data_IF_664950360291
#
_entry.id   IF_664950360291
#
_cell.length_a   1.000
_cell.length_b   1.000
_cell.length_c   1.000
_cell.angle_alpha   90.00
_cell.angle_beta   90.00
_cell.angle_gamma   90.00
#
_symmetry.space_group_name_H-M   'P 1'
#
loop_
_entity.id
_entity.type
_entity.pdbx_description
1 polymer ?
#
# COMPACT_ATOMS: atom_id res chain seq x y z
N UNK A 1 -23.93 5.60 22.51
CA UNK A 1 -22.82 5.61 23.39
C UNK A 1 -22.51 7.19 23.69
N UNK A 2 -22.51 7.14 25.40
CA UNK A 2 -22.77 8.65 25.86
C UNK A 2 -21.30 8.94 25.40
N UNK A 3 -20.96 10.22 24.73
CA UNK A 3 -19.24 10.76 24.75
C UNK A 3 -18.44 10.77 25.66
N UNK A 4 -18.19 10.51 26.75
CA UNK A 4 -18.01 10.21 28.14
C UNK A 4 -17.19 9.07 28.14
N UNK A 5 -18.22 7.82 27.01
CA UNK A 5 -18.01 6.29 27.47
C UNK A 5 -16.64 6.29 25.87
N UNK A 6 -17.39 7.12 25.20
CA UNK A 6 -17.13 7.03 23.60
C UNK A 6 -15.12 7.84 23.64
N UNK A 7 -15.16 8.63 24.96
CA UNK A 7 -13.98 9.46 24.92
C UNK A 7 -13.11 8.17 25.92
N UNK A 8 -13.95 7.54 26.82
CA UNK A 8 -12.72 6.35 27.36
C UNK A 8 -12.55 5.12 26.44
N UNK A 9 -13.08 4.95 25.65
CA UNK A 9 -12.72 3.67 25.05
C UNK A 9 -11.89 4.11 23.69
N UNK A 10 -11.69 5.45 23.02
CA UNK A 10 -11.29 5.54 21.47
C UNK A 10 -10.38 6.59 22.08
N UNK A 11 -10.26 7.01 23.62
CA UNK A 11 -9.28 8.32 23.66
C UNK A 11 -9.77 9.22 23.38
N UNK A 12 -9.51 10.26 24.04
CA UNK A 12 -10.17 11.69 24.20
C UNK A 12 -9.45 12.42 22.38
N UNK A 13 -8.13 12.38 22.69
CA UNK A 13 -7.30 13.23 21.51
C UNK A 13 -7.90 12.99 19.87
N UNK A 14 -8.46 11.47 19.95
CA UNK A 14 -9.08 10.94 18.54
C UNK A 14 -10.74 11.28 18.40
N UNK A 15 -11.31 11.22 19.80
CA UNK A 15 -12.83 11.36 19.63
C UNK A 15 -12.92 13.23 19.44
N UNK A 16 -11.84 13.79 20.19
CA UNK A 16 -12.30 15.31 19.86
C UNK A 16 -11.92 16.01 18.57
N UNK A 17 -11.27 15.30 17.73
CA UNK A 17 -11.09 15.73 16.30
C UNK A 17 -12.27 15.53 15.18
N UNK A 18 -13.09 14.40 15.88
CA UNK A 18 -14.38 14.21 14.94
C UNK A 18 -15.35 15.28 15.59
N UNK A 19 -15.37 15.64 17.04
CA UNK A 19 -16.40 16.16 17.30
C UNK A 19 -16.20 17.36 17.25
N UNK A 20 -15.10 18.21 16.75
CA UNK A 20 -15.28 19.58 16.71
C UNK A 20 -15.53 20.01 15.35
N UNK A 21 -15.08 18.59 14.12
CA UNK A 21 -14.97 18.62 12.91
C UNK A 21 -16.91 18.50 12.58
N UNK A 22 -17.41 18.17 13.01
CA UNK A 22 -18.83 17.97 13.46
C UNK A 22 -19.82 18.74 14.20
N UNK A 23 -19.37 19.72 14.41
CA UNK A 23 -20.04 20.75 15.49
C UNK A 23 -19.71 20.60 16.52
N UNK A 24 -19.44 19.88 17.26
CA UNK A 24 -20.39 19.48 18.52
C UNK A 24 -21.07 18.40 18.50
N UNK A 25 -21.73 17.89 17.45
CA UNK A 25 -23.08 17.34 17.53
C UNK A 25 -21.85 15.66 18.18
N UNK A 26 -22.64 15.09 19.31
CA UNK A 26 -22.45 13.98 20.06
C UNK A 26 -22.96 12.54 18.70
N UNK A 27 -24.11 12.72 17.93
CA UNK A 27 -24.61 12.48 17.33
C UNK A 27 -23.74 12.17 16.04
N UNK A 28 -23.42 13.02 15.19
CA UNK A 28 -22.59 13.30 13.83
C UNK A 28 -21.53 12.91 14.49
N UNK A 29 -20.49 12.58 15.22
CA UNK A 29 -19.54 12.36 15.77
C UNK A 29 -19.12 10.68 15.73
N UNK A 30 -19.89 10.00 16.79
CA UNK A 30 -20.36 8.85 16.31
C UNK A 30 -21.01 8.27 14.94
N UNK A 31 -21.44 8.85 14.24
CA UNK A 31 -21.90 8.58 12.79
C UNK A 31 -20.66 8.46 12.10
N UNK A 32 -19.98 9.71 11.84
CA UNK A 32 -18.29 9.84 11.19
C UNK A 32 -17.62 8.89 11.66
N UNK A 33 -17.46 8.65 12.87
CA UNK A 33 -16.48 7.85 12.95
C UNK A 33 -16.70 6.52 12.66
N UNK A 34 -17.71 6.03 12.61
CA UNK A 34 -18.56 4.70 12.16
C UNK A 34 -18.43 4.77 10.82
N UNK A 35 -18.58 5.98 10.10
CA UNK A 35 -18.44 5.87 8.33
C UNK A 35 -17.52 5.48 8.14
N UNK A 36 -15.90 6.31 8.95
CA UNK A 36 -14.88 6.00 8.58
C UNK A 36 -14.36 4.53 8.67
N UNK A 37 -14.88 3.98 9.86
CA UNK A 37 -14.26 2.49 9.72
C UNK A 37 -14.95 1.21 8.53
N UNK A 38 -16.46 2.21 8.35
CA UNK A 38 -17.15 1.28 7.17
C UNK A 38 -16.29 1.22 6.14
N UNK A 39 -15.61 2.47 5.41
CA UNK A 39 -14.89 2.70 4.46
C UNK A 39 -13.65 2.44 4.40
N UNK A 40 -13.23 2.17 5.82
CA UNK A 40 -12.07 1.14 5.33
C UNK A 40 -12.03 -0.49 5.09
N UNK A 41 -12.90 -0.29 5.98
CA UNK A 41 -13.92 -1.85 5.68
C UNK A 41 -13.80 -2.07 3.87
N UNK A 42 -14.21 -1.20 3.37
CA UNK A 42 -14.60 -1.61 2.13
C UNK A 42 -13.47 -1.39 1.13
N UNK A 43 -12.15 -0.91 1.94
CA UNK A 43 -10.69 -1.03 0.94
C UNK A 43 -10.49 -2.09 0.78
N UNK A 44 -10.45 -2.68 2.44
CA UNK A 44 -9.74 -4.24 2.22
C UNK A 44 -9.95 -4.93 1.16
N UNK A 45 -11.29 -5.62 0.61
CA UNK A 45 -10.93 -6.63 -0.49
C UNK A 45 -10.03 -5.61 -1.97
N UNK A 46 -10.09 -4.33 -2.18
CA UNK A 46 -9.61 -3.84 -3.10
C UNK A 46 -8.03 -3.73 -2.57
N UNK A 47 -7.23 -3.48 -1.49
CA UNK A 47 -6.47 -3.31 -1.18
C UNK A 47 -5.53 -5.10 -1.11
N UNK A 48 -6.16 -6.27 -0.95
CA UNK A 48 -6.12 -7.44 -1.02
C UNK A 48 -5.94 -7.87 -2.27
N UNK A 49 -6.48 -7.58 -3.26
CA UNK A 49 -6.57 -8.26 -4.55
C UNK A 49 -4.96 -6.97 -5.01
N UNK A 50 -5.22 -6.24 -5.02
CA UNK A 50 -3.74 -5.60 -5.99
C UNK A 50 -2.47 -5.96 -4.97
N UNK A 51 -2.66 -5.91 -3.70
CA UNK A 51 -1.09 -7.11 -3.59
C UNK A 51 -1.15 -8.01 -3.76
N UNK A 52 -2.60 -9.41 -3.98
CA UNK A 52 -1.82 -10.53 -4.63
C UNK A 52 -1.31 -10.16 -5.75
N UNK A 53 -1.82 -9.72 -7.02
CA UNK A 53 -1.68 -9.90 -8.22
C UNK A 53 -0.38 -9.14 -8.38
N UNK A 54 0.01 -7.41 -7.78
CA UNK A 54 0.66 -7.02 -8.17
C UNK A 54 2.24 -7.74 -7.12
N UNK A 55 2.27 -8.58 -6.42
CA UNK A 55 3.33 -9.56 -5.85
C UNK A 55 3.82 -10.85 -6.87
N UNK A 56 2.25 -11.00 -7.37
CA UNK A 56 2.55 -12.48 -8.28
C UNK A 56 2.84 -11.90 -9.77
N UNK A 57 2.73 -10.59 -10.11
CA UNK A 57 3.10 -10.31 -11.46
C UNK A 57 4.43 -10.28 -11.38
N UNK A 58 4.60 -9.33 -10.84
CA UNK A 58 6.32 -8.90 -10.43
C UNK A 58 7.25 -9.96 -10.25
N UNK A 59 6.80 -11.26 -9.22
CA UNK A 59 7.55 -12.27 -9.27
C UNK A 59 7.76 -13.16 -10.79
N UNK A 60 6.87 -13.00 -11.27
CA UNK A 60 6.74 -13.69 -12.54
C UNK A 60 7.50 -13.54 -13.58
N UNK A 61 7.85 -11.78 -14.06
CA UNK A 61 8.53 -10.77 -14.50
C UNK A 61 9.62 -10.95 -14.25
N UNK A 62 10.13 -10.67 -12.68
CA UNK A 62 11.53 -10.74 -12.44
C UNK A 62 12.13 -12.55 -12.22
N UNK A 63 11.25 -13.65 -12.05
CA UNK A 63 11.90 -14.88 -12.14
C UNK A 63 12.30 -14.99 -13.95
N UNK A 64 11.61 -14.66 -14.64
CA UNK A 64 11.57 -14.30 -15.87
C UNK A 64 13.19 -13.29 -16.61
N UNK A 65 13.85 -12.47 -15.79
CA UNK A 65 14.54 -11.74 -16.03
C UNK A 65 15.09 -12.41 -15.64
N UNK A 66 15.72 -12.53 -14.51
CA UNK A 66 16.83 -13.26 -14.05
C UNK A 66 17.13 -15.04 -14.16
N UNK A 67 15.78 -15.45 -14.88
CA UNK A 67 16.14 -17.05 -15.44
C UNK A 67 16.13 -17.88 -14.06
N UNK A 68 16.02 -17.51 -13.29
CA UNK A 68 15.35 -17.85 -11.99
C UNK A 68 14.66 -18.25 -11.06
N UNK A 69 13.32 -19.33 -10.43
CA UNK A 69 12.49 -18.85 -9.55
C UNK A 69 12.60 -18.49 -8.31
N UNK A 70 14.17 -18.45 -7.98
CA UNK A 70 14.40 -18.43 -6.48
C UNK A 70 14.95 -16.86 -6.46
N UNK A 71 15.23 -16.14 -7.27
CA UNK A 71 15.74 -14.39 -7.58
C UNK A 71 15.19 -13.69 -6.06
N UNK A 72 14.50 -14.57 -5.61
CA UNK A 72 13.89 -13.37 -4.37
C UNK A 72 15.07 -13.68 -3.04
N UNK A 73 15.70 -14.68 -3.28
CA UNK A 73 16.39 -15.23 -2.65
C UNK A 73 17.87 -14.63 -3.14
N UNK A 74 18.28 -15.36 -4.30
CA UNK A 74 19.37 -15.11 -4.96
C UNK A 74 19.72 -13.70 -4.92
N UNK A 75 19.09 -12.96 -5.70
CA UNK A 75 19.30 -11.80 -5.45
C UNK A 75 19.64 -10.86 -4.13
N UNK A 76 19.44 -11.30 -3.42
CA UNK A 76 20.00 -10.58 -1.90
C UNK A 76 21.09 -10.08 -1.78
N UNK A 77 22.28 -11.18 -3.01
CA UNK A 77 23.55 -10.67 -2.95
C UNK A 77 23.96 -10.20 -4.26
N UNK A 78 23.16 -9.79 -5.02
CA UNK A 78 22.97 -9.69 -6.44
C UNK A 78 22.74 -8.22 -6.68
N UNK A 79 21.79 -7.51 -7.30
CA UNK A 79 21.10 -6.26 -7.13
C UNK A 79 21.02 -5.52 -5.94
N UNK A 80 20.52 -6.28 -5.06
CA UNK A 80 19.81 -5.84 -3.50
C UNK A 80 20.99 -5.23 -2.89
N UNK A 81 22.35 -5.85 -2.96
CA UNK A 81 23.49 -5.61 -2.56
C UNK A 81 24.21 -4.95 -3.70
N UNK A 82 23.99 -4.27 -4.43
CA UNK A 82 24.84 -3.43 -5.74
C UNK A 82 25.34 -2.05 -4.30
N UNK A 83 26.27 -1.82 -5.14
CA UNK A 83 27.16 -0.76 -4.79
C UNK A 83 26.64 0.82 -5.17
N UNK A 84 25.73 1.10 -5.94
CA UNK A 84 25.19 2.74 -6.45
C UNK A 84 24.24 2.37 -5.21
N UNK A 85 23.56 1.35 -4.66
CA UNK A 85 22.48 1.73 -3.66
C UNK A 85 23.06 2.40 -2.50
N UNK A 86 24.59 2.60 -2.39
CA UNK A 86 25.54 3.72 -1.38
C UNK A 86 24.61 5.18 -2.40
N UNK A 87 24.43 6.01 -0.75
CA UNK A 87 24.31 7.51 -1.26
C UNK A 87 24.98 8.57 -0.11
N UNK A 88 25.18 9.48 -0.58
CA UNK A 88 25.65 10.43 0.57
C UNK A 88 24.30 11.09 0.66
N UNK A 89 23.80 11.15 2.26
CA UNK A 89 22.90 12.16 2.26
C UNK A 89 23.42 13.62 3.00
N UNK A 90 23.01 14.48 1.61
CA UNK A 90 23.38 15.99 1.39
C UNK A 90 23.39 16.81 2.87
N UNK A 91 22.36 16.50 3.82
CA UNK A 91 22.01 17.42 4.92
C UNK A 91 22.93 17.25 6.02
N UNK A 92 23.87 16.08 6.01
CA UNK A 92 24.46 15.54 6.87
C UNK A 92 25.54 14.74 6.72
N UNK A 93 25.82 14.56 5.57
CA UNK A 93 27.66 14.13 5.09
C UNK A 93 27.26 12.38 5.28
N UNK A 94 26.18 11.90 5.91
CA UNK A 94 26.20 10.33 5.94
C UNK A 94 25.82 9.71 5.11
N UNK A 95 26.42 8.78 5.44
CA UNK A 95 26.42 7.83 4.36
C UNK A 95 25.57 6.51 4.54
N UNK A 96 24.35 6.92 3.66
CA UNK A 96 23.72 5.51 3.47
C UNK A 96 23.39 4.43 2.91
N UNK A 97 22.83 3.45 2.90
CA UNK A 97 22.52 2.52 1.95
C UNK A 97 20.85 2.51 1.73
N UNK A 98 20.11 2.25 -0.12
CA UNK A 98 19.11 1.79 -0.13
C UNK A 98 18.55 0.26 -0.02
N UNK A 99 18.82 -0.69 0.88
CA UNK A 99 19.10 -1.57 1.32
C UNK A 99 17.50 -2.30 1.94
N UNK A 100 16.83 -1.73 1.41
CA UNK A 100 14.89 -1.76 2.00
C UNK A 100 15.04 -3.28 1.69
N UNK A 101 14.88 -3.74 0.30
CA UNK A 101 14.36 -5.07 -0.53
C UNK A 101 15.07 -5.83 0.68
N UNK A 102 16.41 -5.85 0.64
CA UNK A 102 17.43 -7.02 1.27
C UNK A 102 17.02 -7.02 2.64
N UNK A 103 17.21 -5.81 3.33
CA UNK A 103 16.31 -6.46 4.84
C UNK A 103 14.72 -6.76 5.77
N UNK A 104 13.92 -6.66 4.23
CA UNK A 104 12.73 -6.93 4.10
C UNK A 104 12.80 -8.87 4.13
N UNK A 105 13.51 -9.25 2.99
CA UNK A 105 13.77 -10.56 2.88
C UNK A 105 14.65 -10.83 4.22
N UNK A 106 15.88 -10.42 4.74
CA UNK A 106 16.62 -11.47 6.14
C UNK A 106 14.97 -11.01 6.99
N UNK A 107 14.40 -10.03 7.45
CA UNK A 107 13.38 -10.37 8.56
C UNK A 107 12.16 -11.43 8.15
N UNK A 108 11.88 -11.75 6.52
CA UNK A 108 11.08 -12.65 6.72
C UNK A 108 12.25 -14.09 6.57
N UNK A 109 12.76 -14.41 6.58
CA UNK A 109 14.16 -15.40 6.87
C UNK A 109 14.36 -15.72 8.71
N UNK A 110 14.01 -14.61 9.16
CA UNK A 110 14.40 -14.48 10.78
C UNK A 110 12.49 -15.04 11.19
N UNK A 111 12.06 -14.81 10.61
CA UNK A 111 10.57 -15.13 11.11
C UNK A 111 10.11 -16.78 10.88
N UNK A 112 10.94 -16.92 9.58
CA UNK A 112 10.38 -18.31 9.39
C UNK A 112 11.35 -19.47 10.23
N UNK A 113 12.66 -18.89 10.18
CA UNK A 113 13.36 -19.63 11.38
C UNK A 113 13.02 -20.19 12.79
N UNK A 114 12.61 -18.62 13.16
CA UNK A 114 11.90 -18.53 14.39
C UNK A 114 10.54 -19.69 14.80
N UNK A 115 9.95 -20.14 13.37
CA UNK A 115 8.96 -20.84 13.75
C UNK A 115 9.30 -22.11 12.73
N UNK A 116 10.46 -22.92 13.01
CA UNK A 116 11.02 -23.78 12.08
C UNK A 116 10.46 -24.21 10.76
N UNK A 117 10.14 -22.98 10.20
CA UNK A 117 9.49 -23.06 8.75
C UNK A 117 10.45 -23.29 7.40
N UNK A 118 10.28 -24.18 6.41
CA UNK A 118 11.58 -24.26 5.68
C UNK A 118 11.70 -22.89 5.05
N UNK A 119 12.72 -22.21 4.61
CA UNK A 119 12.86 -21.28 3.37
C UNK A 119 13.00 -21.18 1.94
N UNK A 120 11.71 -21.24 1.59
CA UNK A 120 11.71 -21.17 0.16
C UNK A 120 11.07 -20.14 -0.60
N UNK A 121 11.34 -19.80 -1.87
CA UNK A 121 11.08 -18.85 -2.23
C UNK A 121 9.77 -18.13 -2.63
N UNK A 122 8.56 -19.27 -2.32
CA UNK A 122 7.24 -19.28 -1.88
C UNK A 122 6.83 -18.39 -0.65
N UNK A 123 7.83 -19.29 0.29
CA UNK A 123 7.00 -18.86 1.52
C UNK A 123 7.70 -16.90 1.97
N UNK A 124 9.06 -17.01 1.50
CA UNK A 124 9.77 -15.70 1.27
C UNK A 124 8.49 -14.42 0.39
N UNK A 125 7.98 -15.04 -0.31
CA UNK A 125 7.17 -13.61 -0.84
C UNK A 125 5.73 -13.45 -0.27
N UNK A 126 5.53 -14.74 0.11
CA UNK A 126 4.40 -14.70 1.14
C UNK A 126 4.26 -13.46 2.44
N UNK A 127 5.46 -13.66 2.77
CA UNK A 127 5.91 -12.87 4.01
C UNK A 127 5.83 -11.32 3.75
N UNK A 128 5.99 -10.83 2.29
CA UNK A 128 6.56 -9.88 1.90
C UNK A 128 5.03 -8.64 1.64
N UNK A 129 5.01 -7.50 2.39
CA UNK A 129 4.73 -6.20 2.67
C UNK A 129 4.21 -5.71 1.02
N UNK A 130 2.96 -4.86 0.89
CA UNK A 130 2.74 -4.08 0.12
C UNK A 130 3.81 -3.21 -0.54
N UNK A 131 4.94 -2.85 0.44
CA UNK A 131 6.06 -1.88 0.59
C UNK A 131 7.17 -2.57 0.25
N UNK A 132 7.35 -3.83 -0.05
CA UNK A 132 8.45 -4.68 -0.90
C UNK A 132 8.39 -4.28 -2.33
N UNK A 133 6.79 -4.36 -2.50
CA UNK A 133 6.48 -4.61 -3.93
C UNK A 133 6.42 -3.05 -4.60
N UNK A 134 6.17 -2.36 -4.48
CA UNK A 134 5.91 -0.93 -4.16
C UNK A 134 6.99 -0.55 -5.10
N UNK A 135 8.49 -0.71 -3.59
CA UNK A 135 10.05 -0.40 -4.00
C UNK A 135 10.33 -0.80 -5.11
N UNK A 136 10.07 -1.92 -5.50
CA UNK A 136 11.04 -2.00 -6.58
C UNK A 136 11.02 -0.64 -7.91
N UNK A 137 9.32 0.07 -8.20
CA UNK A 137 9.25 1.28 -8.57
C UNK A 137 10.00 2.31 -8.42
N UNK A 138 11.16 2.10 -6.90
CA UNK A 138 11.86 3.05 -7.25
C UNK A 138 12.97 3.38 -7.66
N UNK A 139 13.52 4.58 -7.96
CA UNK A 139 14.74 4.92 -8.98
C UNK A 139 15.59 3.85 -9.03
N UNK A 140 16.16 3.76 -7.42
CA UNK A 140 17.52 3.42 -7.65
C UNK A 140 17.36 1.25 -8.05
N UNK A 141 15.92 1.08 -7.88
CA UNK A 141 15.81 -0.67 -7.73
C UNK A 141 15.22 -0.92 -8.81
N UNK A 142 14.63 0.67 -9.50
CA UNK A 142 14.11 0.53 -11.29
C UNK A 142 15.20 -0.06 -11.96
N UNK A 143 16.37 1.03 -11.83
CA UNK A 143 17.32 1.08 -12.92
C UNK A 143 17.81 0.04 -12.72
N UNK A 144 18.53 -0.48 -11.81
CA UNK A 144 19.01 -2.15 -11.18
C UNK A 144 18.20 -2.88 -12.09
N UNK A 145 17.15 -2.63 -12.30
CA UNK A 145 16.19 -3.97 -12.55
C UNK A 145 15.94 -3.76 -13.74
N UNK A 146 16.37 -2.35 -14.55
CA UNK A 146 16.65 -2.83 -16.14
C UNK A 146 15.06 -2.10 -16.53
N UNK A 147 14.39 -1.33 -15.85
CA UNK A 147 12.92 -1.47 -16.15
C UNK A 147 11.92 -2.06 -16.41
N UNK A 148 12.44 -3.57 -15.93
CA UNK A 148 11.11 -4.32 -16.17
C UNK A 148 10.39 -4.52 -15.03
N UNK A 149 9.80 -4.01 -13.85
CA UNK A 149 8.82 -3.98 -13.17
C UNK A 149 7.87 -3.48 -14.32
N UNK A 150 7.87 -2.23 -15.02
CA UNK A 150 7.06 -2.15 -15.51
C UNK A 150 6.14 -2.83 -16.78
N UNK A 151 6.72 -4.01 -17.22
CA UNK A 151 6.35 -5.16 -18.02
C UNK A 151 5.25 -5.73 -17.68
N UNK A 152 4.58 -5.81 -16.16
CA UNK A 152 3.51 -6.17 -15.64
C UNK A 152 1.99 -5.60 -16.20
N UNK A 153 2.23 -4.22 -16.53
CA UNK A 153 1.27 -3.43 -16.93
C UNK A 153 0.84 -3.16 -18.24
N UNK A 154 0.07 -4.37 -18.72
CA UNK A 154 -0.42 -4.73 -19.72
C UNK A 154 -0.85 -3.22 -21.40
N UNK A 155 -1.94 -2.84 -20.64
CA UNK A 155 -2.55 -1.79 -20.85
C UNK A 155 -2.35 -0.45 -20.29
N UNK A 156 -1.06 0.13 -19.94
CA UNK A 156 -0.97 1.36 -19.53
C UNK A 156 -1.09 2.45 -20.46
N UNK A 157 -1.28 3.49 -20.48
CA UNK A 157 -1.86 4.35 -21.03
C UNK A 157 -0.40 5.33 -21.76
N UNK A 158 -0.76 5.60 -22.96
CA UNK A 158 0.46 6.21 -23.66
C UNK A 158 0.48 7.50 -23.18
N UNK A 159 2.12 7.98 -23.08
CA UNK A 159 3.03 8.62 -21.94
C UNK A 159 3.14 8.27 -20.47
N UNK A 160 2.65 7.41 -19.86
CA UNK A 160 2.63 6.86 -18.94
C UNK A 160 4.08 6.16 -18.97
N UNK A 161 4.60 6.19 -17.51
CA UNK A 161 5.90 4.97 -17.29
C UNK A 161 6.00 5.00 -15.58
N UNK A 162 7.17 4.63 -15.24
CA UNK A 162 7.59 4.38 -13.95
C UNK A 162 7.30 5.35 -12.69
N UNK A 163 7.29 6.66 -13.28
CA UNK A 163 7.04 7.72 -12.41
C UNK A 163 5.36 7.73 -12.12
N UNK A 164 4.40 7.64 -13.20
CA UNK A 164 2.78 7.62 -13.40
C UNK A 164 2.51 6.89 -12.37
N UNK A 165 3.33 5.40 -12.36
CA UNK A 165 3.12 4.18 -11.67
C UNK A 165 3.72 4.23 -10.05
N UNK A 166 4.35 4.39 -10.23
CA UNK A 166 5.48 4.81 -8.65
C UNK A 166 4.50 6.24 -7.81
N UNK A 167 3.70 7.07 -8.12
CA UNK A 167 3.35 7.77 -7.44
C UNK A 167 2.05 7.45 -7.57
N UNK A 168 0.97 6.56 -8.05
CA UNK A 168 -0.02 6.04 -7.41
C UNK A 168 0.31 4.77 -6.94
N UNK A 169 1.18 3.58 -6.70
CA UNK A 169 1.69 3.04 -5.81
C UNK A 169 2.44 3.37 -4.68
N UNK A 170 3.03 4.31 -4.23
CA UNK A 170 2.93 5.19 -3.05
C UNK A 170 1.51 6.08 -2.17
N UNK A 171 0.97 6.18 -3.21
CA UNK A 171 -0.52 7.06 -3.08
C UNK A 171 -1.16 5.97 -2.14
N UNK A 172 -1.77 4.53 -2.66
CA UNK A 172 -2.10 3.71 -2.15
C UNK A 172 -1.25 3.08 -0.72
N UNK A 173 0.01 2.88 -1.04
CA UNK A 173 0.39 2.26 0.16
C UNK A 173 0.75 2.78 1.23
N UNK A 174 0.73 4.36 1.25
CA UNK A 174 0.76 5.58 2.48
C UNK A 174 -0.94 5.02 3.05
N UNK A 175 -2.41 5.08 2.33
CA UNK A 175 -2.82 5.12 2.24
C UNK A 175 -3.89 4.29 3.10
N UNK A 176 -3.46 3.02 2.78
CA UNK A 176 -2.76 1.25 3.24
C UNK A 176 -2.84 1.24 4.50
N UNK A 177 -1.56 2.14 5.08
CA UNK A 177 -0.67 2.22 6.28
C UNK A 177 -2.02 2.77 6.97
N UNK A 178 -2.54 3.97 6.92
CA UNK A 178 -3.02 4.84 7.38
C UNK A 178 -4.53 3.66 7.77
N UNK A 179 -4.99 2.86 6.88
CA UNK A 179 -6.12 2.17 7.07
C UNK A 179 -5.97 0.89 8.19
N UNK A 180 -4.45 0.35 8.08
CA UNK A 180 -4.11 -0.31 9.32
C UNK A 180 -3.57 0.06 10.71
N UNK A 181 -3.39 0.94 10.79
CA UNK A 181 -3.39 1.76 11.94
C UNK A 181 -4.44 2.79 12.19
N UNK A 182 -5.95 2.30 12.33
CA UNK A 182 -6.77 2.95 12.28
C UNK A 182 -6.68 4.24 12.52
N UNK A 183 -5.96 4.78 11.44
CA UNK A 183 -5.78 6.64 11.71
C UNK A 183 -7.31 7.22 10.47
N UNK A 184 -7.86 8.42 11.00
CA UNK A 184 -8.96 8.92 10.13
C UNK A 184 -8.74 9.05 8.88
N UNK A 185 -9.31 8.80 7.79
CA UNK A 185 -8.65 8.15 6.59
C UNK A 185 -10.01 9.80 5.36
N UNK A 186 -11.28 10.34 6.67
CA UNK A 186 -12.18 11.34 5.97
C UNK A 186 -12.13 12.22 6.62
N UNK A 187 -10.40 12.99 6.14
CA UNK A 187 -10.34 14.26 6.97
C UNK A 187 -9.02 15.17 6.34
N UNK A 188 -9.28 16.01 5.52
CA UNK A 188 -8.14 16.55 5.13
C UNK A 188 -7.54 17.93 5.89
N UNK A 189 -6.58 18.45 6.74
CA UNK A 189 -6.44 18.75 7.79
C UNK A 189 -7.61 19.17 9.30
N UNK A 190 -8.28 19.54 9.49
CA UNK A 190 -9.49 19.65 10.16
C UNK A 190 -10.55 19.84 9.57
N UNK A 191 -10.82 19.61 8.16
CA UNK A 191 -12.07 19.35 7.82
C UNK A 191 -12.45 17.92 7.11
N UNK A 192 -13.83 17.77 6.99
CA UNK A 192 -14.60 16.27 6.89
C UNK A 192 -14.02 16.20 5.29
N UNK A 193 -13.04 15.56 4.72
CA UNK A 193 -13.01 15.22 3.58
C UNK A 193 -12.74 14.05 3.21
N UNK A 194 -13.60 13.14 1.65
CA UNK A 194 -13.15 12.32 1.23
C UNK A 194 -12.69 12.20 0.15
N UNK A 195 -12.06 13.72 -0.64
CA UNK A 195 -11.52 13.54 -1.97
C UNK A 195 -9.76 12.34 -2.00
N UNK A 196 -9.29 12.28 -0.98
CA UNK A 196 -8.14 11.48 -1.23
C UNK A 196 -8.42 10.02 -1.03
N UNK A 197 -10.01 9.39 -0.19
CA UNK A 197 -10.35 8.38 -0.16
C UNK A 197 -10.60 8.43 -1.77
N UNK A 198 -11.26 9.08 -2.72
CA UNK A 198 -11.82 8.51 -3.68
C UNK A 198 -10.52 8.20 -4.16
N UNK A 199 -10.03 9.20 -4.64
CA UNK A 199 -7.99 9.42 -5.70
C UNK A 199 -7.71 8.06 -4.96
N UNK A 200 -7.45 7.57 -4.12
CA UNK A 200 -6.71 6.20 -3.87
C UNK A 200 -7.80 5.24 -4.73
N UNK A 201 -9.09 4.80 -4.23
CA UNK A 201 -10.11 4.41 -5.07
C UNK A 201 -9.46 4.11 -6.76
N UNK A 202 -9.87 5.59 -6.86
CA UNK A 202 -9.24 5.40 -8.70
C UNK A 202 -8.20 4.97 -8.90
N UNK A 203 -6.87 5.24 -8.08
CA UNK A 203 -5.28 4.60 -8.09
C UNK A 203 -5.41 3.06 -8.23
N UNK A 204 -6.36 2.61 -7.13
CA UNK A 204 -6.33 1.26 -7.26
C UNK A 204 -7.04 0.50 -8.50
N UNK A 205 -8.03 1.40 -9.08
CA UNK A 205 -8.81 0.46 -10.12
C UNK A 205 -7.86 0.76 -11.59
N UNK A 206 -7.08 1.79 -11.37
CA UNK A 206 -6.56 2.37 -12.69
C UNK A 206 -5.18 1.19 -12.79
N UNK A 207 -4.42 0.87 -11.94
CA UNK A 207 -3.62 -0.06 -11.45
C UNK A 207 -3.85 -1.44 -11.93
N UNK A 208 -5.07 -2.02 -11.76
CA UNK A 208 -5.64 -3.36 -11.74
C UNK A 208 -5.86 -3.30 -13.27
N UNK A 209 -6.18 -2.39 -13.30
CA UNK A 209 -7.02 -2.19 -15.15
C UNK A 209 -5.76 -2.09 -16.06
N UNK A 210 -4.63 -1.48 -15.72
CA UNK A 210 -3.66 -1.58 -16.54
C UNK A 210 -2.86 -2.79 -16.37
N UNK A 211 -2.90 -3.53 -14.92
CA UNK A 211 -1.90 -5.14 -15.22
C UNK A 211 -3.00 -5.79 -16.34
N UNK A 212 -4.33 -5.92 -15.71
CA UNK A 212 -5.43 -6.80 -16.71
C UNK A 212 -6.92 -6.34 -16.70
N UNK A 213 -7.35 -5.55 -17.47
CA UNK A 213 -8.86 -5.68 -17.31
C UNK A 213 -10.05 -6.53 -17.20
N UNK A 214 -9.41 -7.52 -17.49
CA UNK A 214 -10.52 -8.59 -16.62
C UNK A 214 -10.71 -8.72 -15.11
N UNK A 215 -9.53 -8.61 -14.27
CA UNK A 215 -9.39 -8.42 -13.34
C UNK A 215 -10.52 -7.01 -12.46
N UNK A 216 -11.18 -6.25 -13.57
CA UNK A 216 -11.70 -5.22 -12.85
C UNK A 216 -13.20 -5.93 -12.44
N UNK A 217 -13.66 -7.44 -13.44
CA UNK A 217 -14.84 -7.93 -13.27
C UNK A 217 -14.58 -9.23 -12.42
N UNK A 218 -13.62 -9.33 -11.02
CA UNK A 218 -13.98 -9.59 -9.88
C UNK A 218 -14.05 -8.88 -8.90
N UNK A 219 -14.16 -7.31 -9.43
CA UNK A 219 -14.22 -6.49 -8.04
C UNK A 219 -15.37 -5.69 -8.49
N UNK A 220 -16.51 -6.37 -9.28
CA UNK A 220 -17.95 -5.52 -9.62
C UNK A 220 -19.08 -5.80 -8.34
N UNK A 221 -18.62 -7.09 -7.74
CA UNK A 221 -19.33 -7.48 -6.36
C UNK A 221 -18.72 -7.04 -4.95
N UNK A 222 -17.46 -6.86 -4.79
CA UNK A 222 -16.73 -6.65 -3.62
C UNK A 222 -16.55 -4.45 -3.73
N UNK A 223 -16.18 -4.15 -4.56
CA UNK A 223 -16.06 -3.24 -4.69
C UNK A 223 -17.36 -2.35 -4.19
N UNK A 224 -17.05 -1.56 -2.48
CA UNK A 224 -18.29 -0.87 -2.00
C UNK A 224 -17.80 0.50 -1.97
N UNK A 225 -16.54 0.79 -2.55
CA UNK A 225 -16.15 2.24 -1.23
C UNK A 225 -16.95 3.35 -1.98
N UNK A 226 -17.19 3.53 -3.41
CA UNK A 226 -18.00 4.45 -3.70
C UNK A 226 -19.20 5.05 -2.95
N UNK A 227 -20.21 4.04 -2.81
CA UNK A 227 -20.93 3.80 -1.93
C UNK A 227 -21.36 3.93 -0.66
N UNK A 228 -20.15 3.63 0.08
CA UNK A 228 -20.13 3.71 1.40
C UNK A 228 -19.57 5.41 1.35
N UNK A 229 -18.95 5.81 0.65
CA UNK A 229 -18.40 7.24 0.44
C UNK A 229 -19.29 8.38 0.73
N UNK A 230 -20.34 7.96 -0.62
CA UNK A 230 -21.49 8.68 -1.12
C UNK A 230 -22.09 8.79 0.55
N UNK A 231 -22.67 7.77 1.34
CA UNK A 231 -23.49 7.95 2.70
C UNK A 231 -22.78 8.51 3.21
N UNK A 232 -21.84 8.33 3.71
CA UNK A 232 -20.76 9.35 4.23
C UNK A 232 -20.69 10.66 4.83
N UNK A 233 -21.03 11.40 2.80
CA UNK A 233 -20.99 12.60 2.87
C UNK A 233 -21.96 13.11 2.79
N UNK A 234 -23.42 12.56 4.00
CA UNK A 234 -24.57 12.84 4.18
C UNK A 234 -24.61 13.07 5.70
N UNK A 235 -23.47 13.00 6.13
CA UNK A 235 -23.20 12.79 7.89
C UNK A 235 -23.25 14.63 8.01
#
# INVERSE_FOLDING_TARGET
MKLKDFKHYFSSARVNRYLIATGNSTEKTVKLYEANLKISQAFHPLLGILEVVLRNRLNDVLALYFTDPDWIINQKSGFMSDSSLRYTYKRTGVVKTNDFLKREILKAEKRLNKTQTPITSGKIIAEQTLGFWTDLFEVHNYRLLKGKPIQIFQTLPSGFGRKEVNDQLDKVRRFRNRINHNEPICFNGDLIDFNETVEVHHSIINLLTWIDPEIIKLLSDLDKVKKTVERAKKI
#
